data_IF_165810118001
#
_entry.id   IF_165810118001
#
_cell.length_a   1.000
_cell.length_b   1.000
_cell.length_c   1.000
_cell.angle_alpha   90.00
_cell.angle_beta   90.00
_cell.angle_gamma   90.00
#
_symmetry.space_group_name_H-M   'P 1'
#
loop_
_entity.id
_entity.type
_entity.pdbx_description
1 polymer ?
#
# COMPACT_ATOMS: atom_id res chain seq x y z
N UNK A 1 10.98 -1.71 63.29
CA UNK A 1 10.67 -3.13 62.64
C UNK A 1 9.03 -3.07 61.74
N UNK A 2 9.45 -2.94 60.41
CA UNK A 2 7.84 -3.23 59.48
C UNK A 2 8.45 -2.61 58.24
N UNK A 3 9.69 -2.36 58.19
CA UNK A 3 10.00 -2.53 56.58
C UNK A 3 10.21 -3.84 56.43
N UNK A 4 10.47 -4.53 54.91
CA UNK A 4 9.93 -5.94 54.72
C UNK A 4 9.18 -6.50 55.04
N UNK A 5 7.98 -6.51 53.57
CA UNK A 5 7.14 -7.44 53.33
C UNK A 5 6.05 -7.07 52.10
N UNK A 6 6.22 -6.21 51.03
CA UNK A 6 5.33 -5.86 50.13
C UNK A 6 6.60 -5.65 49.06
N UNK A 7 7.59 -5.85 48.91
CA UNK A 7 8.51 -5.87 47.82
C UNK A 7 8.46 -7.23 46.59
N UNK A 8 7.18 -7.71 46.34
CA UNK A 8 6.99 -9.02 45.73
C UNK A 8 5.46 -9.06 44.72
N UNK A 9 5.17 -7.74 44.56
CA UNK A 9 4.12 -7.62 43.87
C UNK A 9 4.41 -6.92 42.48
N UNK A 10 6.04 -6.62 41.96
CA UNK A 10 6.41 -5.94 40.84
C UNK A 10 7.41 -7.21 39.89
N UNK A 11 6.36 -8.64 40.19
CA UNK A 11 7.49 -9.19 39.07
C UNK A 11 6.60 -10.47 38.26
N UNK A 12 5.08 -9.82 38.02
CA UNK A 12 4.62 -10.63 36.51
C UNK A 12 3.76 -9.74 35.86
N UNK A 13 4.23 -8.96 35.57
CA UNK A 13 3.25 -8.18 34.56
C UNK A 13 4.63 -7.78 33.64
N UNK A 14 4.30 -8.45 32.36
CA UNK A 14 4.26 -8.10 30.96
C UNK A 14 6.23 -8.40 30.50
N UNK A 15 6.97 -9.50 30.38
CA UNK A 15 7.54 -9.49 29.68
C UNK A 15 7.74 -8.93 28.16
N UNK A 16 7.30 -7.88 28.21
CA UNK A 16 6.97 -7.15 26.57
C UNK A 16 7.87 -5.79 26.53
N UNK A 17 9.21 -6.08 26.81
CA UNK A 17 10.58 -5.47 25.94
C UNK A 17 10.29 -4.96 24.22
N UNK A 18 9.76 -4.08 23.38
CA UNK A 18 10.43 -4.27 22.54
C UNK A 18 11.99 -4.27 22.33
N UNK A 19 12.44 -5.17 21.53
CA UNK A 19 14.04 -5.19 21.25
C UNK A 19 14.15 -4.03 20.19
N UNK A 20 15.11 -3.45 20.43
CA UNK A 20 16.06 -2.23 19.52
C UNK A 20 16.16 -2.44 18.26
N UNK A 21 15.00 -2.38 17.47
CA UNK A 21 15.29 -2.43 15.75
C UNK A 21 16.54 -2.08 15.17
N UNK A 22 17.70 -2.19 14.86
CA UNK A 22 18.80 -1.31 14.25
C UNK A 22 18.29 -1.12 12.59
N UNK A 23 18.37 -0.21 12.32
CA UNK A 23 18.11 0.22 11.18
C UNK A 23 19.36 -0.24 10.35
N UNK A 24 19.11 -0.98 9.08
CA UNK A 24 20.48 -2.08 8.78
C UNK A 24 20.42 -0.53 7.24
N UNK A 25 22.04 -0.26 7.82
CA UNK A 25 22.22 0.91 6.99
C UNK A 25 22.62 0.53 5.31
N UNK A 26 21.78 0.86 4.33
CA UNK A 26 21.77 0.99 3.13
C UNK A 26 23.42 1.36 2.94
N UNK A 27 23.78 0.43 1.96
CA UNK A 27 24.97 0.85 1.13
C UNK A 27 25.03 -0.16 -0.25
N UNK A 28 24.46 1.33 -1.58
CA UNK A 28 24.29 1.14 -2.69
C UNK A 28 25.44 -0.10 -3.15
N UNK A 29 25.00 -1.31 -4.00
CA UNK A 29 25.06 -1.09 -5.46
C UNK A 29 24.62 -2.29 -5.59
N UNK A 30 23.97 -2.03 -7.12
CA UNK A 30 23.58 -3.10 -8.30
C UNK A 30 22.87 -4.43 -7.87
N UNK A 31 21.98 -5.25 -7.73
CA UNK A 31 21.20 -6.63 -8.64
C UNK A 31 19.68 -6.44 -8.58
N UNK A 32 19.16 -6.56 -10.01
CA UNK A 32 17.99 -6.62 -9.46
C UNK A 32 17.75 -8.32 -9.21
N UNK A 33 17.41 -8.55 -7.97
CA UNK A 33 16.63 -10.20 -7.64
C UNK A 33 16.26 -9.87 -6.33
N UNK A 34 14.99 -9.48 -6.55
CA UNK A 34 14.27 -9.81 -4.86
C UNK A 34 12.92 -10.62 -5.27
N UNK A 35 12.76 -11.85 -5.64
CA UNK A 35 11.88 -12.41 -5.37
C UNK A 35 10.94 -12.77 -3.90
N UNK A 36 10.37 -11.67 -3.92
CA UNK A 36 9.28 -11.95 -2.88
C UNK A 36 8.72 -13.14 -2.83
N UNK A 37 9.44 -13.93 -2.40
CA UNK A 37 8.50 -15.36 -2.08
C UNK A 37 7.67 -15.45 -0.68
N UNK A 38 6.52 -14.53 -0.52
CA UNK A 38 5.94 -14.39 0.55
C UNK A 38 4.24 -15.01 0.33
N UNK A 39 4.32 -15.79 0.46
CA UNK A 39 3.02 -17.09 -0.24
C UNK A 39 2.05 -17.49 1.17
N UNK A 40 1.44 -16.19 1.69
CA UNK A 40 0.03 -16.39 1.96
C UNK A 40 -0.55 -15.03 1.91
N UNK A 41 -0.73 -15.22 -0.08
CA UNK A 41 -1.58 -14.13 -0.09
C UNK A 41 -3.25 -14.57 0.16
N UNK A 42 -3.81 -13.84 0.57
CA UNK A 42 -5.75 -14.34 1.37
C UNK A 42 -6.34 -14.33 -0.37
N UNK A 43 -6.97 -14.62 -1.13
CA UNK A 43 -7.47 -15.07 -1.55
C UNK A 43 -7.42 -13.76 -2.66
N UNK A 44 -6.93 -14.47 -3.79
CA UNK A 44 -6.39 -12.97 -4.66
C UNK A 44 -7.32 -11.55 -4.88
N UNK A 45 -8.88 -12.13 -4.88
CA UNK A 45 -10.04 -10.83 -4.62
C UNK A 45 -9.46 -9.87 -3.66
N UNK A 46 -9.20 -10.46 -2.55
CA UNK A 46 -8.84 -9.61 -1.30
C UNK A 46 -7.90 -8.62 -1.35
N UNK A 47 -6.84 -8.59 -2.63
CA UNK A 47 -5.61 -7.87 -2.58
C UNK A 47 -6.14 -6.65 -4.31
N UNK A 48 -7.01 -7.42 -4.81
CA UNK A 48 -7.78 -6.62 -5.94
C UNK A 48 -9.11 -5.92 -5.40
N UNK A 49 -9.35 -5.60 -4.64
CA UNK A 49 -10.82 -5.25 -4.04
C UNK A 49 -10.28 -3.43 -3.49
N UNK A 50 -9.45 -3.76 -2.57
CA UNK A 50 -8.73 -2.52 -2.09
C UNK A 50 -8.28 -1.49 -2.96
N UNK A 51 -7.66 -2.36 -3.96
CA UNK A 51 -7.55 -1.60 -5.44
C UNK A 51 -7.94 -0.74 -5.77
N UNK A 52 -9.26 -1.30 -6.39
CA UNK A 52 -10.14 -0.77 -6.84
C UNK A 52 -10.66 -0.08 -5.94
N UNK A 53 -11.21 0.02 -4.92
CA UNK A 53 -11.62 1.15 -3.97
C UNK A 53 -11.10 2.27 -4.16
N UNK A 54 -9.68 1.96 -4.08
CA UNK A 54 -8.99 3.47 -3.96
C UNK A 54 -9.11 4.39 -5.15
N UNK A 55 -8.99 3.80 -6.53
CA UNK A 55 -9.16 4.12 -7.96
C UNK A 55 -10.07 5.02 -7.70
N UNK A 56 -11.41 4.48 -7.53
CA UNK A 56 -12.91 5.46 -6.92
C UNK A 56 -12.70 6.02 -6.03
N UNK A 57 -11.63 6.26 -5.21
CA UNK A 57 -11.88 6.86 -3.94
C UNK A 57 -10.78 8.18 -4.25
N UNK A 58 -9.72 8.21 -4.88
CA UNK A 58 -8.97 9.12 -5.30
C UNK A 58 -9.71 9.56 -6.85
N UNK A 59 -10.02 9.14 -7.31
CA UNK A 59 -11.37 9.77 -8.78
C UNK A 59 -12.22 10.89 -8.31
N UNK A 60 -12.50 10.70 -7.00
CA UNK A 60 -13.67 11.46 -6.22
C UNK A 60 -13.13 12.57 -6.07
N UNK A 61 -11.77 12.19 -5.00
CA UNK A 61 -10.92 13.44 -4.27
C UNK A 61 -10.26 14.40 -5.28
N UNK A 62 -10.19 13.92 -6.74
CA UNK A 62 -9.67 14.23 -7.34
C UNK A 62 -11.07 15.40 -8.01
N UNK A 63 -12.07 14.72 -8.39
CA UNK A 63 -12.92 15.66 -8.58
C UNK A 63 -13.50 17.06 -7.96
N UNK A 64 -13.77 16.44 -6.22
CA UNK A 64 -13.65 17.40 -5.57
C UNK A 64 -12.84 18.17 -5.72
N UNK A 65 -11.50 17.74 -5.30
CA UNK A 65 -10.34 18.95 -5.26
C UNK A 65 -10.37 20.09 -6.81
N UNK A 66 -10.63 18.98 -7.65
CA UNK A 66 -10.63 20.13 -9.14
C UNK A 66 -11.99 21.10 -9.17
N UNK A 67 -13.31 20.22 -8.61
CA UNK A 67 -14.66 21.60 -8.29
C UNK A 67 -14.10 22.85 -7.46
N UNK A 68 -13.52 22.41 -6.48
CA UNK A 68 -12.81 23.52 -5.49
C UNK A 68 -11.40 24.54 -6.13
N UNK A 69 -11.11 24.03 -7.17
CA UNK A 69 -10.10 25.23 -7.58
C UNK A 69 -9.30 24.58 -7.07
N UNK A 70 -8.46 23.95 -6.28
CA UNK A 70 -7.71 23.44 -5.59
C UNK A 70 -6.23 22.66 -6.87
N UNK A 71 -6.97 22.17 -7.73
CA UNK A 71 -6.16 21.49 -8.56
C UNK A 71 -6.68 22.26 -9.88
N UNK A 72 -5.54 22.09 -10.88
CA UNK A 72 -5.57 22.67 -12.39
C UNK A 72 -6.48 21.83 -13.51
N UNK A 73 -7.15 22.23 -14.77
CA UNK A 73 -7.60 20.99 -15.39
C UNK A 73 -6.55 20.03 -16.00
N UNK A 74 -5.02 20.54 -15.79
CA UNK A 74 -4.09 20.07 -16.98
C UNK A 74 -3.05 18.44 -15.30
N UNK A 75 -3.42 18.93 -14.28
CA UNK A 75 -3.07 17.95 -12.96
C UNK A 75 -4.83 16.92 -13.19
N UNK A 76 -5.75 17.79 -13.40
CA UNK A 76 -6.94 16.30 -13.26
C UNK A 76 -7.10 16.07 -14.04
N UNK A 77 -6.50 16.02 -15.16
CA UNK A 77 -6.56 14.94 -16.67
C UNK A 77 -5.18 14.10 -16.31
N UNK A 78 -4.36 14.49 -15.55
CA UNK A 78 -3.14 13.81 -15.32
C UNK A 78 -3.36 12.71 -14.44
N UNK A 79 -4.10 12.97 -13.67
CA UNK A 79 -4.99 12.08 -12.60
C UNK A 79 -5.85 11.09 -13.04
N UNK A 80 -6.53 11.04 -13.58
CA UNK A 80 -7.82 10.96 -14.64
C UNK A 80 -7.27 9.60 -15.56
N UNK A 81 -5.91 9.99 -16.17
CA UNK A 81 -4.91 9.30 -16.99
C UNK A 81 -4.41 7.84 -16.43
N UNK A 82 -3.96 8.16 -15.36
CA UNK A 82 -3.37 7.43 -14.05
C UNK A 82 -4.55 6.61 -13.75
N UNK A 83 -5.46 7.07 -12.98
CA UNK A 83 -6.37 5.93 -12.92
C UNK A 83 -7.29 4.88 -13.55
N UNK A 84 -7.54 5.51 -14.90
CA UNK A 84 -7.70 4.61 -15.55
C UNK A 84 -7.03 3.39 -16.14
N UNK A 85 -5.40 3.86 -16.57
CA UNK A 85 -4.53 3.11 -16.82
C UNK A 85 -4.72 2.10 -15.48
N UNK A 86 -4.36 2.30 -14.32
CA UNK A 86 -4.94 1.62 -12.88
C UNK A 86 -5.85 0.26 -13.36
N UNK A 87 -7.29 1.22 -13.89
CA UNK A 87 -8.39 0.09 -13.50
C UNK A 87 -8.08 -0.71 -14.78
N UNK A 88 -7.27 -0.38 -16.23
CA UNK A 88 -7.68 -1.55 -16.90
C UNK A 88 -6.38 -2.09 -16.55
N UNK A 89 -5.38 -2.64 -15.82
CA UNK A 89 -4.11 -2.97 -15.21
C UNK A 89 -4.68 -4.19 -14.35
N UNK A 90 -5.69 -3.31 -13.45
CA UNK A 90 -7.05 -4.56 -12.46
C UNK A 90 -7.94 -5.44 -12.65
N UNK A 91 -8.27 -5.02 -14.08
CA UNK A 91 -9.16 -5.41 -14.84
C UNK A 91 -8.47 -7.06 -15.71
N UNK A 92 -7.35 -6.49 -15.96
CA UNK A 92 -6.62 -7.47 -16.78
C UNK A 92 -5.91 -8.50 -15.87
N UNK A 93 -5.47 -7.99 -14.37
CA UNK A 93 -4.94 -8.75 -13.12
C UNK A 93 -6.17 -9.95 -12.40
N UNK A 94 -7.23 -9.82 -13.32
CA UNK A 94 -8.10 -10.88 -12.42
C UNK A 94 -8.20 -11.88 -12.78
N UNK A 95 -8.08 -13.19 -12.21
CA UNK A 95 -7.44 -14.62 -12.27
C UNK A 95 -9.06 -15.51 -12.62
N UNK A 96 -9.41 -14.67 -12.78
CA UNK A 96 -11.24 -15.62 -12.77
C UNK A 96 -11.51 -16.67 -12.38
N UNK A 97 -11.47 -17.73 -12.67
CA UNK A 97 -11.94 -19.37 -12.06
C UNK A 97 -9.87 -20.07 -11.53
N UNK A 98 -9.26 -19.53 -11.72
CA UNK A 98 -7.90 -19.98 -11.63
C UNK A 98 -7.67 -20.07 -10.17
N UNK A 99 -6.80 -20.91 -9.87
CA UNK A 99 -6.87 -21.49 -8.78
C UNK A 99 -5.44 -20.67 -7.92
N UNK A 100 -4.63 -20.32 -8.90
CA UNK A 100 -3.70 -19.07 -8.16
C UNK A 100 -3.58 -18.74 -9.49
N UNK A 101 -2.96 -17.20 -8.87
CA UNK A 101 -2.56 -15.86 -10.02
C UNK A 101 -1.25 -16.14 -10.86
N UNK A 102 -1.21 -16.21 -12.06
CA UNK A 102 0.08 -16.01 -13.05
C UNK A 102 0.73 -14.69 -12.64
N UNK A 103 1.89 -15.23 -13.19
CA UNK A 103 3.58 -14.37 -12.79
C UNK A 103 3.13 -12.72 -13.76
N UNK A 104 2.00 -12.83 -14.82
CA UNK A 104 2.09 -12.06 -15.57
C UNK A 104 0.63 -10.80 -14.48
N UNK A 105 -0.67 -11.58 -14.39
CA UNK A 105 -1.29 -10.97 -13.21
C UNK A 105 -1.03 -10.13 -12.37
N UNK A 106 0.24 -10.90 -11.36
CA UNK A 106 0.75 -10.31 -10.36
C UNK A 106 1.85 -8.91 -10.94
N UNK A 107 2.14 -9.13 -11.94
CA UNK A 107 2.88 -7.95 -12.64
C UNK A 107 1.84 -6.72 -12.78
N UNK A 108 0.35 -6.96 -13.18
CA UNK A 108 0.23 -6.02 -13.72
C UNK A 108 -0.52 -5.65 -12.29
N UNK A 109 -0.80 -6.56 -11.18
CA UNK A 109 -1.55 -5.67 -10.09
C UNK A 109 -0.38 -4.68 -9.80
N UNK A 110 1.28 -5.28 -9.40
CA UNK A 110 2.25 -4.07 -9.33
C UNK A 110 2.11 -3.00 -9.78
N UNK A 111 1.76 -3.27 -11.66
CA UNK A 111 1.67 -2.18 -12.47
C UNK A 111 0.02 -1.28 -12.15
N UNK A 112 -0.69 -1.85 -11.36
CA UNK A 112 -1.60 -1.11 -11.02
C UNK A 112 -1.74 -0.19 -9.53
N UNK A 113 -0.92 -0.58 -9.02
CA UNK A 113 -0.46 0.09 -7.84
C UNK A 113 0.16 1.33 -8.26
N UNK A 114 1.21 1.12 -8.69
CA UNK A 114 2.05 1.83 -9.32
C UNK A 114 1.07 3.30 -9.77
N UNK A 115 0.28 3.02 -10.63
CA UNK A 115 -0.68 3.95 -11.06
C UNK A 115 -0.78 5.08 -10.25
N UNK A 116 -1.79 3.58 -9.05
CA UNK A 116 -2.53 4.46 -8.03
C UNK A 116 -1.72 5.33 -7.15
N UNK A 117 -0.55 5.36 -7.13
CA UNK A 117 0.47 6.02 -6.24
C UNK A 117 0.90 7.18 -6.85
N UNK A 118 1.20 7.27 -8.60
CA UNK A 118 0.77 8.45 -9.01
C UNK A 118 -0.25 9.27 -9.35
N UNK A 119 -1.03 8.61 -9.01
CA UNK A 119 -2.64 9.75 -9.22
C UNK A 119 -2.76 10.18 -7.75
N UNK A 120 -1.94 9.33 -6.90
CA UNK A 120 -2.05 9.60 -5.49
C UNK A 120 -1.02 11.11 -5.17
N UNK A 121 -0.33 10.84 -5.70
CA UNK A 121 1.33 11.72 -5.56
C UNK A 121 0.78 12.95 -6.07
N UNK A 122 0.19 13.05 -7.56
CA UNK A 122 -0.53 14.69 -7.90
C UNK A 122 -1.57 15.06 -7.35
N UNK A 123 -1.70 14.12 -6.16
CA UNK A 123 -3.04 14.88 -5.70
C UNK A 123 -2.46 15.79 -4.55
N UNK A 124 -1.13 15.02 -3.67
CA UNK A 124 -0.63 15.84 -2.97
C UNK A 124 0.24 16.82 -2.89
N UNK A 125 0.10 16.84 -4.31
CA UNK A 125 1.15 18.38 -4.78
C UNK A 125 0.45 19.45 -4.43
N UNK A 126 0.94 20.29 -3.34
CA UNK A 126 0.10 21.83 -2.45
C UNK A 126 1.24 22.66 -3.40
N UNK A 127 0.20 23.72 -4.07
CA UNK A 127 0.11 24.95 -4.83
C UNK A 127 1.22 25.59 -3.69
#
# INVERSE_FOLDING_TARGET
MRAILILLAAAVLAACAPAPVQPIQAAAQGKVAGFGTLTSFGDWEFQLAPAYTEVKALGHQAAVRFSAGAINLATAKKIQASLDAAQIFLDQSRRGNAKEPTTEQRLLLIEAQFQISEARNLLEIKK
#
